data_IF_895205177454
#
_entry.id   IF_895205177454
#
_cell.length_a   1.000
_cell.length_b   1.000
_cell.length_c   1.000
_cell.angle_alpha   90.00
_cell.angle_beta   90.00
_cell.angle_gamma   90.00
#
_symmetry.space_group_name_H-M   'P 1'
#
loop_
_entity.id
_entity.type
_entity.pdbx_description
1 polymer ?
#
# COMPACT_ATOMS: atom_id res chain seq x y z
N UNK A 1 1.42 23.46 4.85
CA UNK A 1 2.80 22.46 5.13
C UNK A 1 3.17 21.96 3.65
N UNK A 2 4.47 22.23 3.53
CA UNK A 2 5.32 21.66 2.16
C UNK A 2 4.74 19.88 2.42
N UNK A 3 4.49 19.25 1.50
CA UNK A 3 4.17 17.64 1.21
C UNK A 3 5.62 17.20 1.68
N UNK A 4 6.46 17.11 1.39
CA UNK A 4 7.91 16.76 2.15
C UNK A 4 7.95 16.94 3.52
N UNK A 5 7.78 18.29 4.15
CA UNK A 5 7.70 18.43 5.49
C UNK A 5 6.27 17.69 6.08
N UNK A 6 5.35 16.99 5.56
CA UNK A 6 4.28 16.55 6.08
C UNK A 6 4.38 15.30 6.42
N UNK A 7 5.15 14.71 5.39
CA UNK A 7 5.61 13.52 5.37
C UNK A 7 6.81 13.14 6.71
N UNK A 8 7.68 13.31 6.28
CA UNK A 8 8.62 14.17 7.37
C UNK A 8 8.32 13.75 8.92
N UNK A 9 7.25 14.79 9.18
CA UNK A 9 6.79 15.61 10.38
C UNK A 9 5.73 14.20 10.99
N UNK A 10 5.13 13.43 10.12
CA UNK A 10 3.92 12.58 10.11
C UNK A 10 4.57 11.63 11.59
N UNK A 11 3.56 11.24 12.62
CA UNK A 11 3.60 9.85 13.44
C UNK A 11 2.85 9.44 13.36
N UNK A 12 3.45 8.26 13.85
CA UNK A 12 1.45 6.59 14.22
C UNK A 12 1.31 7.08 15.86
N UNK A 13 0.19 8.22 15.99
CA UNK A 13 0.02 8.36 17.28
C UNK A 13 -0.86 7.29 18.02
N UNK A 14 -1.20 7.03 18.95
CA UNK A 14 -1.64 6.01 19.47
C UNK A 14 -1.83 6.25 20.87
N UNK A 15 -1.78 7.30 21.43
CA UNK A 15 -2.62 8.00 22.58
C UNK A 15 -3.08 9.89 22.30
N UNK A 16 -4.35 9.91 22.44
CA UNK A 16 -5.19 11.05 22.18
C UNK A 16 -5.78 11.42 23.47
N UNK A 17 -5.75 12.64 22.99
CA UNK A 17 -6.47 13.58 24.24
C UNK A 17 -7.81 13.44 24.11
N UNK A 18 -8.99 13.47 24.86
CA UNK A 18 -10.69 13.08 25.06
C UNK A 18 -11.00 13.93 24.14
N UNK A 19 -10.76 15.35 23.81
CA UNK A 19 -11.16 16.19 22.87
C UNK A 19 -11.91 15.91 21.35
N UNK A 20 -13.02 15.88 20.91
CA UNK A 20 -13.71 15.58 20.00
C UNK A 20 -12.92 16.21 18.64
N UNK A 21 -13.01 15.31 17.26
CA UNK A 21 -12.77 16.57 15.77
C UNK A 21 -14.08 16.60 16.00
N UNK A 22 -13.75 18.19 15.24
CA UNK A 22 -14.60 18.99 14.83
C UNK A 22 -15.54 18.62 13.46
N UNK A 23 -16.79 18.18 13.17
CA UNK A 23 -16.99 17.15 11.96
C UNK A 23 -16.74 18.07 10.70
N UNK A 24 -16.52 19.27 10.54
CA UNK A 24 -15.57 19.58 9.30
C UNK A 24 -14.57 19.55 9.25
N UNK A 25 -13.50 19.18 10.45
CA UNK A 25 -12.37 18.73 10.14
C UNK A 25 -11.95 16.80 9.54
N UNK A 26 -12.93 16.54 10.41
CA UNK A 26 -13.39 15.04 9.94
C UNK A 26 -13.95 14.68 8.61
N UNK A 27 -14.88 15.54 7.98
CA UNK A 27 -15.11 15.71 6.54
C UNK A 27 -14.40 15.81 5.72
N UNK A 28 -13.42 16.90 5.73
CA UNK A 28 -12.43 17.15 4.89
C UNK A 28 -11.05 15.96 4.82
N UNK A 29 -10.83 15.16 5.88
CA UNK A 29 -10.12 14.00 6.29
C UNK A 29 -10.83 12.93 5.25
N UNK A 30 -11.94 13.03 5.58
CA UNK A 30 -12.74 11.61 4.68
C UNK A 30 -13.12 12.24 3.42
N UNK A 31 -12.45 13.35 2.87
CA UNK A 31 -12.93 13.73 1.54
C UNK A 31 -11.48 13.06 0.85
N UNK A 32 -10.76 13.07 1.23
CA UNK A 32 -9.45 12.18 0.50
C UNK A 32 -9.70 11.07 0.21
N UNK A 33 -10.86 10.16 1.06
CA UNK A 33 -11.22 8.54 0.52
C UNK A 33 -11.78 8.92 -0.92
N UNK A 34 -12.43 10.04 -1.68
CA UNK A 34 -12.43 10.20 -2.61
C UNK A 34 -11.59 10.28 -3.93
N UNK A 35 -10.51 10.24 -3.36
CA UNK A 35 -9.42 10.41 -4.57
C UNK A 35 -8.58 9.03 -4.24
N UNK A 36 -8.89 7.68 -4.53
CA UNK A 36 -7.60 7.06 -4.61
C UNK A 36 -6.78 6.50 -5.84
N UNK A 37 -5.18 6.49 -4.87
CA UNK A 37 -4.75 5.50 -6.32
C UNK A 37 -5.48 5.21 -7.76
N UNK A 38 -6.26 4.61 -7.65
CA UNK A 38 -6.64 3.78 -8.29
C UNK A 38 -8.45 3.58 -8.43
N UNK A 39 -8.89 4.92 -9.63
CA UNK A 39 -10.32 5.11 -9.69
C UNK A 39 -11.36 3.64 -9.84
N UNK A 40 -10.57 3.23 -10.22
CA UNK A 40 -11.70 2.04 -10.55
C UNK A 40 -11.88 0.87 -9.71
N UNK A 41 -11.18 0.62 -8.34
CA UNK A 41 -11.56 0.24 -7.32
C UNK A 41 -11.90 1.03 -6.19
N UNK A 42 -12.91 2.10 -6.76
CA UNK A 42 -13.48 2.82 -5.70
C UNK A 42 -14.81 3.00 -5.04
N UNK A 43 -15.48 1.90 -5.69
CA UNK A 43 -16.53 0.84 -5.04
C UNK A 43 -16.42 -0.31 -4.62
N UNK A 44 -14.73 -0.94 -4.34
CA UNK A 44 -14.85 -2.11 -3.95
C UNK A 44 -14.27 -1.94 -2.69
N UNK A 45 -13.88 -0.52 -2.00
CA UNK A 45 -14.06 -0.59 -0.33
C UNK A 45 -14.89 0.66 0.26
N UNK A 46 -14.86 0.67 1.53
CA UNK A 46 -15.67 1.57 2.39
C UNK A 46 -14.82 1.75 3.23
N UNK A 47 -15.25 3.45 3.65
CA UNK A 47 -14.40 3.94 4.99
C UNK A 47 -15.28 4.20 5.59
N UNK A 48 -15.80 3.85 7.25
CA UNK A 48 -16.91 3.69 8.14
C UNK A 48 -16.23 4.65 8.91
N UNK A 49 -16.64 5.94 9.05
CA UNK A 49 -16.17 6.72 10.44
C UNK A 49 -16.68 6.05 11.51
N UNK A 50 -16.28 5.64 12.18
CA UNK A 50 -17.04 5.04 13.73
C UNK A 50 -17.03 6.55 14.87
N UNK A 51 -17.92 7.20 15.42
CA UNK A 51 -17.76 7.97 16.83
C UNK A 51 -18.51 8.14 17.74
N UNK A 52 -19.11 6.52 17.61
CA UNK A 52 -20.11 6.31 18.34
C UNK A 52 -19.03 5.98 19.89
N UNK A 53 -19.43 6.51 20.80
CA UNK A 53 -18.47 5.88 22.02
C UNK A 53 -18.52 4.57 22.31
N UNK A 54 -20.20 4.61 22.35
CA UNK A 54 -20.44 3.28 23.34
C UNK A 54 -19.96 1.94 22.30
N UNK A 55 -20.39 2.33 20.86
CA UNK A 55 -19.87 1.29 19.80
C UNK A 55 -17.87 1.67 19.59
N UNK A 56 -17.64 2.18 20.01
CA UNK A 56 -16.20 2.16 20.21
C UNK A 56 -15.54 1.39 21.02
N UNK A 57 -16.42 1.46 22.13
CA UNK A 57 -15.99 0.68 23.37
C UNK A 57 -16.13 -0.61 23.08
N UNK A 58 -17.33 -1.01 22.83
CA UNK A 58 -17.71 -2.27 22.19
C UNK A 58 -16.59 -3.07 21.47
N UNK A 59 -16.43 -1.91 20.76
CA UNK A 59 -14.95 -2.63 19.33
C UNK A 59 -13.78 -3.02 20.35
N UNK A 60 -13.39 -1.94 21.25
CA UNK A 60 -12.24 -2.32 22.13
C UNK A 60 -12.59 -3.31 23.37
N UNK A 61 -12.92 -3.74 24.17
CA UNK A 61 -13.82 -4.83 24.72
C UNK A 61 -13.47 -5.98 23.74
N UNK A 62 -14.38 -6.38 22.75
CA UNK A 62 -13.83 -7.17 21.59
C UNK A 62 -12.28 -7.95 21.50
N UNK A 63 -11.49 -6.65 21.33
CA UNK A 63 -10.47 -6.80 20.96
C UNK A 63 -9.91 -7.41 22.27
N UNK A 64 -9.78 -7.09 23.25
CA UNK A 64 -8.82 -7.57 24.75
C UNK A 64 -9.53 -9.01 24.62
N UNK A 65 -11.26 -9.38 24.69
CA UNK A 65 -11.55 -10.12 24.87
C UNK A 65 -11.05 -11.70 23.90
N UNK A 66 -10.81 -10.88 22.96
CA UNK A 66 -10.17 -11.69 21.79
C UNK A 66 -8.88 -11.63 22.13
N UNK A 67 -7.79 -11.42 22.57
CA UNK A 67 -6.52 -11.61 22.96
C UNK A 67 -6.22 -12.43 24.17
N UNK A 68 -7.23 -12.29 25.33
CA UNK A 68 -7.11 -12.92 26.47
C UNK A 68 -7.38 -14.68 26.43
N UNK A 69 -8.47 -14.79 25.52
CA UNK A 69 -9.05 -15.87 24.91
C UNK A 69 -7.87 -16.78 24.22
N UNK A 70 -7.35 -15.76 23.07
CA UNK A 70 -5.66 -16.54 22.62
C UNK A 70 -4.84 -16.83 23.81
N UNK A 71 -4.48 -16.34 24.27
CA UNK A 71 -3.68 -16.53 25.48
C UNK A 71 -4.19 -17.81 26.35
N UNK A 72 -5.26 -17.75 27.10
CA UNK A 72 -5.91 -19.00 27.24
C UNK A 72 -5.60 -19.99 26.48
N UNK A 73 -5.62 -20.18 25.24
CA UNK A 73 -5.42 -21.45 24.50
C UNK A 73 -3.55 -20.91 23.99
N UNK A 74 -3.15 -20.82 24.23
CA UNK A 74 -1.83 -20.29 23.81
C UNK A 74 -1.15 -21.88 23.39
N UNK A 75 -0.63 -21.82 22.14
CA UNK A 75 -0.19 -23.06 22.03
C UNK A 75 1.68 -22.97 21.63
N UNK A 76 2.44 -24.09 21.75
CA UNK A 76 3.81 -23.65 20.90
C UNK A 76 4.15 -23.59 19.42
N UNK A 77 2.78 -23.60 18.51
CA UNK A 77 2.61 -23.33 17.67
C UNK A 77 2.92 -21.52 17.72
N UNK A 78 2.30 -20.62 18.31
CA UNK A 78 2.01 -19.89 18.91
C UNK A 78 3.40 -19.00 19.17
N UNK A 79 4.24 -19.58 20.25
CA UNK A 79 5.16 -19.24 20.72
C UNK A 79 6.73 -19.45 19.47
N UNK A 80 6.35 -19.99 18.71
CA UNK A 80 7.08 -20.17 17.42
C UNK A 80 6.78 -19.16 16.50
N UNK A 81 5.52 -19.15 16.06
CA UNK A 81 5.03 -18.13 15.40
C UNK A 81 5.16 -16.33 15.87
N UNK A 82 5.25 -16.56 17.05
CA UNK A 82 5.26 -14.61 17.74
C UNK A 82 6.95 -14.71 17.68
N UNK A 83 7.92 -15.55 18.52
CA UNK A 83 9.27 -15.53 18.66
C UNK A 83 9.69 -15.25 16.88
N UNK A 84 9.15 -15.42 15.26
CA UNK A 84 9.90 -15.62 14.56
C UNK A 84 9.09 -13.93 14.51
N UNK A 85 8.34 -13.23 14.51
CA UNK A 85 8.06 -11.23 13.95
C UNK A 85 9.15 -10.69 14.35
N UNK A 86 10.32 -11.13 15.70
CA UNK A 86 11.40 -10.52 16.06
C UNK A 86 11.06 -9.38 16.72
N UNK A 87 10.02 -9.20 17.19
CA UNK A 87 9.27 -8.27 17.95
C UNK A 87 10.44 -8.06 19.76
N UNK A 88 11.35 -6.47 19.32
CA UNK A 88 12.25 -6.55 20.56
C UNK A 88 10.85 -6.76 21.80
N UNK A 89 11.69 -7.20 22.58
CA UNK A 89 10.92 -7.54 24.56
C UNK A 89 11.58 -6.09 25.03
N UNK A 90 10.31 -5.31 25.37
CA UNK A 90 11.16 -4.50 26.39
C UNK A 90 11.91 -4.80 27.55
N UNK A 91 12.73 -3.45 28.30
CA UNK A 91 13.67 -3.88 29.46
C UNK A 91 13.41 -4.76 30.26
N UNK A 92 14.04 -5.62 30.34
CA UNK A 92 13.80 -7.04 31.81
C UNK A 92 13.05 -6.46 32.49
N UNK A 93 12.94 -5.42 32.90
CA UNK A 93 12.25 -4.94 34.27
C UNK A 93 10.73 -4.86 34.62
N UNK A 94 10.18 -5.21 33.51
CA UNK A 94 8.86 -5.12 33.02
C UNK A 94 7.52 -6.22 33.19
N UNK A 95 8.28 -7.60 31.99
CA UNK A 95 6.98 -8.73 32.26
C UNK A 95 7.28 -9.88 32.68
N UNK A 96 6.89 -10.95 33.15
CA UNK A 96 6.91 -11.92 32.93
C UNK A 96 7.77 -12.65 31.90
N UNK A 97 8.79 -13.83 32.49
CA UNK A 97 10.26 -14.33 31.20
C UNK A 97 9.67 -15.55 30.39
N UNK A 98 7.74 -15.23 29.91
CA UNK A 98 7.83 -16.10 29.00
C UNK A 98 7.38 -15.69 27.63
N UNK A 99 7.38 -15.87 26.62
CA UNK A 99 7.24 -15.13 25.33
C UNK A 99 5.43 -14.45 25.05
N UNK A 100 4.49 -15.94 25.82
CA UNK A 100 3.60 -15.49 25.87
C UNK A 100 2.89 -14.40 26.91
N UNK A 101 3.99 -13.73 27.99
CA UNK A 101 3.96 -13.04 28.74
C UNK A 101 4.32 -11.71 28.19
N UNK A 102 4.87 -11.77 26.98
CA UNK A 102 5.60 -10.70 25.96
C UNK A 102 4.10 -10.34 25.01
N UNK A 103 3.75 -11.46 23.95
CA UNK A 103 2.82 -10.92 23.72
C UNK A 103 1.74 -10.31 24.41
N UNK A 104 1.23 -10.97 25.42
CA UNK A 104 -0.16 -10.40 26.64
C UNK A 104 0.76 -8.88 26.75
N UNK A 105 1.95 -8.26 27.12
CA UNK A 105 2.10 -7.27 27.38
C UNK A 105 1.95 -6.30 26.37
N UNK A 106 2.70 -6.73 25.08
CA UNK A 106 2.75 -5.93 23.30
C UNK A 106 1.04 -5.81 23.10
N UNK A 107 0.20 -6.59 23.00
CA UNK A 107 -0.93 -6.60 22.61
C UNK A 107 -1.65 -5.65 23.28
N UNK A 108 -1.72 -5.44 25.01
CA UNK A 108 -2.40 -4.37 25.63
C UNK A 108 -1.35 -3.39 26.10
N UNK A 109 -0.08 -3.47 25.67
CA UNK A 109 0.41 -2.18 25.82
C UNK A 109 -0.16 -0.84 25.35
N UNK A 110 -0.94 -0.79 24.46
CA UNK A 110 -1.32 0.60 23.78
C UNK A 110 -2.33 1.01 24.54
N UNK A 111 -2.57 0.74 26.09
CA UNK A 111 -3.43 1.35 27.26
C UNK A 111 -5.28 0.94 26.53
N UNK A 112 -5.48 0.53 25.48
CA UNK A 112 -5.48 -0.63 25.52
C UNK A 112 -5.81 -1.03 23.98
N UNK A 113 -6.63 -0.88 23.10
CA UNK A 113 -7.36 -0.26 21.37
C UNK A 113 -7.85 0.42 21.96
N UNK A 114 -7.53 1.83 20.65
CA UNK A 114 -8.28 2.93 20.04
C UNK A 114 -7.99 4.14 21.43
N UNK A 115 -7.41 3.68 22.41
CA UNK A 115 -7.14 4.62 23.47
C UNK A 115 -8.24 5.52 23.12
N UNK A 116 -8.18 6.99 23.77
CA UNK A 116 -9.39 8.00 23.96
C UNK A 116 -9.86 8.38 22.38
N UNK A 117 -9.49 7.96 21.43
CA UNK A 117 -9.54 8.17 19.62
C UNK A 117 -11.34 8.09 19.83
N UNK A 118 -11.29 9.94 19.77
CA UNK A 118 -12.94 10.42 19.66
C UNK A 118 -13.20 9.64 18.23
N UNK A 119 -12.70 9.28 17.31
CA UNK A 119 -12.85 8.40 15.87
C UNK A 119 -12.24 7.30 15.63
N UNK A 120 -13.01 6.24 15.29
CA UNK A 120 -12.21 4.96 14.63
C UNK A 120 -12.74 4.78 13.46
N UNK A 121 -11.73 5.25 12.06
CA UNK A 121 -12.17 4.74 11.03
C UNK A 121 -11.70 2.85 10.60
N UNK A 122 -12.95 2.46 10.39
CA UNK A 122 -13.06 1.07 9.66
C UNK A 122 -12.79 0.85 7.99
N UNK A 123 -11.67 0.57 7.42
CA UNK A 123 -11.95 0.06 6.09
C UNK A 123 -12.28 -1.10 5.71
N UNK A 124 -13.02 -1.44 5.00
CA UNK A 124 -13.80 -3.01 4.73
C UNK A 124 -13.63 -2.93 3.23
N UNK A 125 -13.81 -4.21 2.42
CA UNK A 125 -13.60 -4.33 1.20
C UNK A 125 -14.55 -5.32 0.62
N UNK A 126 -14.37 -5.15 -0.77
CA UNK A 126 -14.98 -6.46 -1.33
C UNK A 126 -14.87 -6.84 -2.53
N UNK A 127 -14.03 -8.22 -1.77
CA UNK A 127 -13.46 -8.90 -2.43
C UNK A 127 -13.52 -10.19 -1.76
N UNK A 128 -12.97 -11.55 -2.52
CA UNK A 128 -12.87 -12.90 -2.07
C UNK A 128 -11.17 -12.66 -1.37
N UNK A 129 -10.94 -12.84 0.28
CA UNK A 129 -9.62 -12.23 0.21
C UNK A 129 -8.66 -13.66 -0.08
N UNK A 130 -7.87 -13.45 -1.34
CA UNK A 130 -7.77 -14.72 -2.45
C UNK A 130 -6.83 -15.65 -1.25
N UNK A 131 -6.84 -17.13 -1.32
CA UNK A 131 -5.77 -17.60 -0.70
C UNK A 131 -4.03 -18.44 -1.21
N UNK A 132 -4.63 -18.04 -3.20
CA UNK A 132 -3.49 -18.78 -3.64
C UNK A 132 -2.08 -18.04 -3.98
N UNK A 133 -3.20 -16.63 -4.65
CA UNK A 133 -1.53 -15.33 -4.86
C UNK A 133 -1.94 -14.82 -3.47
N UNK A 134 -1.02 -14.27 -2.47
CA UNK A 134 -1.02 -13.41 -1.25
C UNK A 134 -0.71 -12.74 -1.69
N UNK A 135 0.69 -12.21 -2.24
CA UNK A 135 1.42 -11.23 -2.52
C UNK A 135 1.40 -10.16 -3.30
N UNK A 136 0.36 -10.33 -4.33
CA UNK A 136 -0.50 -9.39 -5.72
C UNK A 136 -2.01 -9.16 -5.42
N UNK A 137 -1.99 -8.24 -4.15
CA UNK A 137 -3.48 -7.79 -3.52
C UNK A 137 -3.55 -6.02 -4.31
N UNK A 138 -3.94 -5.67 -5.38
CA UNK A 138 -4.12 -4.20 -5.41
C UNK A 138 -5.32 -4.42 -4.86
N UNK A 139 -6.26 -4.51 -4.55
CA UNK A 139 -7.41 -3.90 -3.96
C UNK A 139 -6.81 -3.03 -1.87
N UNK A 140 -6.06 -4.51 -1.06
CA UNK A 140 -5.35 -3.92 -0.26
C UNK A 140 -3.83 -2.80 -0.37
N UNK A 141 -3.67 -3.17 -1.35
CA UNK A 141 -2.68 -1.92 -1.53
C UNK A 141 -3.22 -0.39 -2.08
N UNK A 142 -4.59 -0.74 -2.32
CA UNK A 142 -5.51 0.48 -2.14
C UNK A 142 -5.57 0.99 -1.08
N UNK A 143 -6.28 0.00 -0.22
CA UNK A 143 -6.27 0.23 1.06
C UNK A 143 -5.28 1.42 1.56
N UNK A 144 -3.97 0.68 1.58
CA UNK A 144 -2.99 1.07 2.20
C UNK A 144 -3.09 2.54 1.20
N UNK A 145 -2.90 2.53 -0.23
CA UNK A 145 -2.96 4.07 -0.62
C UNK A 145 -4.06 5.12 -0.17
N UNK A 146 -5.36 4.72 0.36
CA UNK A 146 -6.18 5.10 1.33
C UNK A 146 -6.17 5.51 2.36
N UNK A 147 -5.56 4.83 3.28
CA UNK A 147 -4.83 5.21 4.32
C UNK A 147 -3.89 5.79 4.31
N UNK A 148 -2.89 5.72 3.70
CA UNK A 148 -1.79 7.28 3.54
C UNK A 148 -2.22 8.03 3.43
N UNK A 149 -3.34 8.43 2.61
CA UNK A 149 -4.00 9.88 2.44
C UNK A 149 -4.85 10.49 3.72
N UNK A 150 -5.66 9.35 4.12
CA UNK A 150 -5.86 9.67 5.26
C UNK A 150 -5.40 10.25 6.17
N UNK A 151 -3.96 9.36 6.30
CA UNK A 151 -2.83 9.80 7.99
C UNK A 151 -2.16 10.81 7.23
N UNK A 152 -1.85 11.57 5.84
CA UNK A 152 -1.27 12.97 5.27
C UNK A 152 -2.61 13.84 5.61
N UNK A 153 -3.76 13.54 5.64
CA UNK A 153 -4.56 14.69 5.80
C UNK A 153 -4.68 14.57 7.21
N UNK A 154 -4.81 14.15 8.14
CA UNK A 154 -5.27 14.06 9.20
C UNK A 154 -3.91 14.89 9.93
N UNK A 155 -2.88 14.24 9.46
CA UNK A 155 -1.86 15.23 10.16
C UNK A 155 -1.45 16.29 9.85
N UNK A 156 -1.79 17.11 8.64
CA UNK A 156 -2.03 18.34 8.33
C UNK A 156 -2.88 19.22 9.03
N UNK A 157 -3.47 18.82 9.89
CA UNK A 157 -4.91 19.04 10.54
C UNK A 157 -4.18 18.90 11.77
N UNK A 158 -2.91 18.64 12.15
CA UNK A 158 -2.71 18.43 13.83
C UNK A 158 -3.12 17.58 14.55
N UNK A 159 -4.20 16.43 13.67
CA UNK A 159 -4.81 14.99 13.93
C UNK A 159 -3.70 14.12 13.51
N UNK A 160 -4.09 12.94 15.27
CA UNK A 160 -2.67 12.12 14.98
C UNK A 160 -3.77 10.76 14.46
N UNK A 161 -3.05 9.97 14.18
CA UNK A 161 -3.63 8.48 13.87
C UNK A 161 -2.19 7.11 13.52
N UNK A 162 -2.94 6.14 13.77
CA UNK A 162 -1.87 4.86 13.35
C UNK A 162 -2.87 3.90 12.61
N UNK A 163 -2.39 3.40 11.81
CA UNK A 163 -2.73 1.91 11.45
C UNK A 163 -2.55 0.93 12.39
N UNK A 164 -3.95 0.40 12.81
CA UNK A 164 -3.60 -0.93 13.72
C UNK A 164 -3.72 -2.45 13.32
N UNK A 165 -3.06 -3.47 13.39
CA UNK A 165 -3.09 -4.65 12.92
C UNK A 165 -3.71 -5.23 14.18
N UNK A 166 -3.49 -4.89 15.36
CA UNK A 166 -4.26 -5.82 16.46
C UNK A 166 -5.73 -5.64 16.77
N UNK A 167 -6.42 -4.68 16.21
CA UNK A 167 -7.34 -4.80 16.26
C UNK A 167 -8.69 -5.75 15.11
N UNK A 168 -7.73 -6.54 14.28
CA UNK A 168 -8.33 -7.07 13.35
C UNK A 168 -8.62 -8.18 13.46
N UNK A 169 -7.81 -8.87 14.75
CA UNK A 169 -7.87 -10.32 15.34
C UNK A 169 -9.83 -10.64 15.67
N UNK A 170 -10.35 -9.38 15.88
CA UNK A 170 -11.95 -9.40 16.77
C UNK A 170 -12.49 -8.52 15.39
N UNK A 171 -11.91 -8.50 14.19
CA UNK A 171 -12.91 -8.06 13.04
C UNK A 171 -14.27 -8.81 12.94
N UNK A 172 -14.16 -9.79 12.51
CA UNK A 172 -15.96 -10.47 12.53
C UNK A 172 -17.21 -9.85 13.82
N UNK A 173 -16.37 -9.40 15.03
CA UNK A 173 -17.06 -8.95 15.78
C UNK A 173 -16.99 -7.21 16.16
N UNK A 174 -16.10 -6.99 15.33
CA UNK A 174 -16.41 -5.43 14.59
C UNK A 174 -17.56 -5.61 13.40
N UNK A 175 -17.19 -6.61 12.33
CA UNK A 175 -18.01 -6.49 11.62
C UNK A 175 -19.59 -6.73 11.53
N UNK A 176 -19.80 -6.95 12.71
CA UNK A 176 -21.36 -7.65 13.73
C UNK A 176 -22.15 -6.24 13.91
N UNK A 177 -20.90 -5.40 14.71
CA UNK A 177 -21.36 -4.27 15.33
C UNK A 177 -21.51 -3.26 14.62
N UNK A 178 -21.10 -3.44 13.67
CA UNK A 178 -21.10 -2.12 12.07
C UNK A 178 -22.24 -2.36 11.10
N UNK A 179 -22.77 -3.36 11.32
CA UNK A 179 -23.50 -4.19 10.17
C UNK A 179 -22.60 -4.26 8.53
N UNK A 180 -21.12 -4.58 8.83
CA UNK A 180 -20.58 -5.06 7.76
C UNK A 180 -20.74 -6.62 7.57
N UNK A 181 -21.48 -6.49 6.64
CA UNK A 181 -22.04 -7.99 6.59
C UNK A 181 -21.55 -8.47 5.10
N UNK A 182 -21.08 -9.98 4.79
CA UNK A 182 -20.97 -10.42 3.30
C UNK A 182 -21.59 -9.24 2.25
N UNK A 183 -20.82 -9.02 1.59
CA UNK A 183 -19.48 -9.58 0.59
C UNK A 183 -18.36 -8.06 1.77
N UNK A 184 -18.35 -7.88 2.49
CA UNK A 184 -17.46 -6.56 3.01
C UNK A 184 -16.82 -7.64 4.05
N UNK A 185 -15.42 -7.07 4.13
CA UNK A 185 -14.48 -7.83 4.95
C UNK A 185 -13.69 -6.86 5.88
N UNK A 186 -13.25 -6.61 6.93
CA UNK A 186 -12.88 -5.55 7.20
C UNK A 186 -11.32 -5.52 7.18
N UNK A 187 -10.78 -4.69 7.02
CA UNK A 187 -9.13 -5.22 6.44
C UNK A 187 -7.90 -4.26 7.47
N UNK A 188 -8.41 -3.25 7.37
CA UNK A 188 -7.93 -1.48 8.32
C UNK A 188 -8.96 -0.89 8.97
N UNK A 189 -8.30 -0.82 10.21
CA UNK A 189 -8.21 0.44 11.43
C UNK A 189 -7.62 1.26 11.76
N UNK A 190 -8.17 2.35 11.92
CA UNK A 190 -7.05 3.62 12.50
C UNK A 190 -8.06 4.04 12.92
N UNK A 191 -7.55 4.81 14.37
CA UNK A 191 -7.89 5.54 15.38
C UNK A 191 -7.08 6.92 14.85
N UNK A 192 -8.32 7.87 15.35
CA UNK A 192 -7.81 9.21 14.49
C UNK A 192 -8.11 10.23 16.30
N UNK A 193 -7.79 11.04 16.38
CA UNK A 193 -7.75 11.70 17.61
C UNK A 193 -6.59 12.86 17.86
N UNK A 194 -6.44 13.71 18.96
CA UNK A 194 -5.44 15.19 18.85
C UNK A 194 -4.47 14.35 19.68
N UNK A 195 -3.36 14.08 19.35
CA UNK A 195 -2.54 13.92 20.16
C UNK A 195 -1.71 14.09 21.36
N UNK A 196 -1.66 12.98 22.44
CA UNK A 196 -1.69 13.92 23.67
C UNK A 196 -0.25 14.23 23.80
N UNK A 197 0.66 13.30 23.04
CA UNK A 197 1.86 13.46 22.73
C UNK A 197 2.61 13.77 21.46
N UNK A 198 3.55 13.95 20.64
CA UNK A 198 4.43 13.40 19.69
C UNK A 198 5.43 12.63 20.19
N UNK A 199 5.51 11.37 19.76
CA UNK A 199 6.75 10.61 19.62
C UNK A 199 7.62 10.74 18.74
N UNK A 200 8.81 10.02 19.00
CA UNK A 200 10.05 10.44 18.59
C UNK A 200 9.75 9.65 17.19
N UNK A 201 10.30 10.44 15.83
CA UNK A 201 10.90 9.58 14.96
C UNK A 201 11.18 7.92 15.10
N UNK A 202 10.74 7.10 14.55
CA UNK A 202 11.68 5.34 14.25
C UNK A 202 12.57 5.22 13.47
N UNK A 203 13.65 5.02 13.86
CA UNK A 203 14.45 4.62 13.08
C UNK A 203 13.91 3.69 11.44
N UNK A 204 14.39 4.55 10.32
CA UNK A 204 14.55 4.22 8.96
C UNK A 204 15.58 3.02 8.32
N UNK A 205 15.69 2.10 7.95
CA UNK A 205 16.86 1.42 6.74
C UNK A 205 17.14 2.87 6.20
N UNK A 206 18.65 2.72 6.09
CA UNK A 206 19.27 4.15 5.21
C UNK A 206 18.57 3.46 3.82
N UNK A 207 19.00 4.96 2.81
CA UNK A 207 18.13 4.10 1.66
C UNK A 207 19.35 3.51 0.49
N UNK A 208 20.49 2.74 1.14
CA UNK A 208 21.58 2.06 0.22
C UNK A 208 20.78 0.68 0.42
N UNK A 209 19.93 0.49 1.60
CA UNK A 209 19.26 -1.23 2.26
C UNK A 209 18.05 -1.28 1.39
N UNK A 210 17.32 0.01 0.99
CA UNK A 210 15.94 -0.26 0.24
C UNK A 210 16.05 0.02 -1.13
N UNK A 211 16.75 0.53 -1.69
CA UNK A 211 17.13 1.43 -3.15
C UNK A 211 18.14 0.27 -4.04
N UNK A 212 18.02 -0.03 -4.89
CA UNK A 212 18.74 -0.36 -5.65
C UNK A 212 19.02 -0.04 -7.16
N UNK A 213 19.57 0.14 -7.67
CA UNK A 213 19.51 0.42 -9.52
C UNK A 213 20.04 -0.89 -9.92
N UNK A 214 19.00 -1.10 -10.85
CA UNK A 214 19.38 -2.46 -12.19
C UNK A 214 20.37 -1.88 -13.09
N UNK A 215 21.67 -2.81 -13.04
CA UNK A 215 22.78 -2.18 -13.89
C UNK A 215 21.83 -1.84 -15.43
N UNK A 216 22.56 -0.88 -16.38
CA UNK A 216 22.00 -0.56 -17.50
C UNK A 216 23.21 -0.63 -18.62
N UNK A 217 23.28 -0.67 -19.93
CA UNK A 217 24.44 -0.75 -20.91
C UNK A 217 24.39 0.92 -20.93
N UNK A 218 25.03 1.98 -20.79
CA UNK A 218 24.63 3.47 -21.16
C UNK A 218 24.11 3.65 -22.55
N UNK A 219 23.28 4.04 -22.48
CA UNK A 219 22.03 4.36 -24.03
C UNK A 219 22.56 6.21 -24.45
N UNK A 220 23.14 5.72 -25.56
CA UNK A 220 23.40 7.16 -26.06
C UNK A 220 22.28 8.57 -26.28
N UNK A 221 21.79 8.39 -25.19
CA UNK A 221 20.61 9.11 -24.79
C UNK A 221 21.19 10.68 -24.27
N UNK A 222 20.89 12.15 -25.31
CA UNK A 222 21.22 13.01 -25.14
C UNK A 222 20.92 13.78 -23.73
N UNK A 223 22.37 14.30 -23.27
CA UNK A 223 22.16 14.95 -21.45
C UNK A 223 20.96 15.52 -22.03
N UNK A 224 20.53 15.77 -20.53
CA UNK A 224 19.57 16.65 -19.76
C UNK A 224 19.31 17.89 -19.50
N UNK A 225 20.17 18.57 -20.43
CA UNK A 225 20.78 20.05 -19.94
C UNK A 225 18.71 21.25 -19.24
N UNK A 226 18.13 21.07 -20.49
CA UNK A 226 17.17 21.84 -20.29
C UNK A 226 15.63 21.42 -20.40
N UNK A 227 15.34 20.59 -19.40
CA UNK A 227 13.85 20.11 -19.45
C UNK A 227 13.81 19.93 -17.95
N UNK A 228 13.99 20.95 -16.91
CA UNK A 228 13.39 20.97 -15.65
C UNK A 228 11.78 21.18 -15.85
N UNK A 229 10.84 19.96 -15.37
CA UNK A 229 9.48 20.25 -15.35
C UNK A 229 9.08 21.57 -15.46
N UNK A 230 8.32 22.02 -15.85
CA UNK A 230 8.08 23.28 -15.91
C UNK A 230 6.81 23.58 -14.63
N UNK A 231 5.88 22.55 -14.51
CA UNK A 231 5.18 22.51 -13.48
C UNK A 231 5.34 22.38 -11.96
N UNK A 232 7.05 22.11 -11.64
CA UNK A 232 7.18 22.21 -10.45
C UNK A 232 7.49 23.08 -9.43
N UNK A 233 7.31 24.70 -9.70
CA UNK A 233 7.03 25.59 -8.32
C UNK A 233 5.38 25.61 -7.54
N UNK A 234 4.19 25.23 -8.54
CA UNK A 234 3.00 25.36 -7.82
C UNK A 234 2.55 25.10 -6.82
N UNK A 235 3.02 22.94 -7.31
CA UNK A 235 2.71 22.28 -6.25
C UNK A 235 3.64 21.88 -4.89
N UNK A 236 4.50 22.26 -5.31
CA UNK A 236 5.70 22.21 -3.85
C UNK A 236 5.26 23.13 -2.79
N UNK A 237 4.62 24.19 -3.44
CA UNK A 237 4.05 24.94 -2.10
C UNK A 237 2.63 24.45 -2.07
N UNK A 238 1.66 24.20 -2.52
CA UNK A 238 0.50 23.55 -2.35
C UNK A 238 0.10 22.71 -1.14
N UNK A 239 -0.87 22.78 -0.47
CA UNK A 239 -1.38 22.49 0.24
C UNK A 239 -1.75 20.39 -0.16
N UNK A 240 -1.64 19.39 0.99
CA UNK A 240 -1.94 18.21 0.54
C UNK A 240 -2.68 18.11 -0.53
N UNK A 241 -4.15 18.33 0.27
CA UNK A 241 -5.14 18.45 -1.11
C UNK A 241 -5.50 18.48 -2.24
N UNK A 242 -4.72 19.59 -2.27
CA UNK A 242 -3.90 20.35 -4.07
C UNK A 242 -3.18 18.88 -4.51
N UNK A 243 -1.84 18.67 -4.02
CA UNK A 243 -1.18 17.59 -4.43
C UNK A 243 -1.65 16.19 -4.64
N UNK A 244 -2.97 16.03 -3.38
CA UNK A 244 -3.46 14.75 -4.35
C UNK A 244 -4.41 14.68 -5.13
N UNK A 245 -4.93 15.84 -5.12
CA UNK A 245 -6.44 16.34 -6.12
C UNK A 245 -5.68 16.49 -7.61
N UNK A 246 -4.57 16.55 -7.70
CA UNK A 246 -3.52 17.02 -8.99
C UNK A 246 -2.68 15.71 -9.66
N UNK A 247 -2.88 14.55 -8.69
CA UNK A 247 -2.42 12.98 -8.80
C UNK A 247 -3.27 12.69 -10.02
N UNK A 248 -2.79 11.80 -11.41
CA UNK A 248 -3.29 11.08 -11.95
C UNK A 248 -2.81 10.04 -12.71
N UNK A 249 -3.20 8.82 -12.82
CA UNK A 249 -2.17 7.66 -13.91
C UNK A 249 -1.88 8.19 -15.00
N UNK A 250 -0.97 8.47 -15.35
CA UNK A 250 -0.31 8.52 -16.62
C UNK A 250 0.88 7.23 -17.26
N UNK A 251 0.23 7.11 -18.53
CA UNK A 251 0.54 5.96 -19.06
C UNK A 251 1.65 6.44 -20.21
N UNK A 252 1.60 7.83 -20.59
CA UNK A 252 2.15 8.29 -22.03
C UNK A 252 3.10 9.60 -21.55
N UNK A 253 4.57 8.96 -21.49
CA UNK A 253 5.50 9.81 -21.53
C UNK A 253 6.64 10.38 -22.30
N UNK A 254 7.52 11.62 -22.77
CA UNK A 254 8.23 12.24 -22.78
C UNK A 254 9.11 11.22 -22.64
N UNK A 255 10.25 11.10 -24.29
CA UNK A 255 10.81 10.06 -23.70
C UNK A 255 12.50 10.59 -22.88
N UNK A 256 12.38 12.18 -22.35
CA UNK A 256 13.73 12.23 -21.54
C UNK A 256 13.95 11.27 -20.16
N UNK A 257 15.01 11.29 -20.13
CA UNK A 257 15.51 10.49 -18.88
C UNK A 257 15.17 10.82 -17.56
N UNK A 258 14.93 10.08 -16.41
CA UNK A 258 14.74 11.10 -14.82
C UNK A 258 15.95 10.64 -14.78
N UNK A 259 16.25 11.86 -14.03
CA UNK A 259 17.56 12.06 -13.20
C UNK A 259 17.61 11.27 -12.21
N UNK A 260 18.64 10.19 -11.84
CA UNK A 260 18.58 9.30 -10.58
C UNK A 260 18.89 9.62 -9.43
N UNK A 261 19.40 11.38 -9.33
CA UNK A 261 18.96 11.57 -8.17
C UNK A 261 17.58 12.48 -7.75
N UNK A 262 16.80 12.49 -8.82
CA UNK A 262 15.34 12.93 -8.50
C UNK A 262 14.77 11.67 -7.90
N UNK A 263 14.82 10.20 -8.73
CA UNK A 263 14.40 8.71 -7.89
C UNK A 263 15.08 8.62 -6.87
N UNK A 264 16.16 8.62 -6.15
CA UNK A 264 16.85 8.64 -5.14
C UNK A 264 15.82 10.03 -4.03
N UNK A 265 15.83 10.65 -4.04
CA UNK A 265 15.10 11.80 -3.41
C UNK A 265 13.79 11.59 -3.42
N UNK A 266 12.71 10.77 -4.23
CA UNK A 266 12.07 10.06 -3.88
C UNK A 266 11.81 9.14 -3.32
N UNK A 267 12.67 8.22 -3.37
CA UNK A 267 12.69 7.02 -2.73
C UNK A 267 13.23 7.03 -0.88
N UNK A 268 13.88 8.15 -0.76
CA UNK A 268 14.37 9.17 0.28
C UNK A 268 12.89 9.13 1.35
N UNK A 269 11.94 9.52 0.63
CA UNK A 269 10.60 10.45 0.71
C UNK A 269 9.90 8.88 1.66
N UNK A 270 9.85 8.07 0.66
CA UNK A 270 9.12 6.72 0.44
C UNK A 270 9.16 6.18 1.56
N UNK A 271 10.68 5.85 2.11
CA UNK A 271 10.75 4.87 3.10
C UNK A 271 10.37 5.51 4.51
N UNK A 272 9.55 6.50 4.56
CA UNK A 272 9.04 7.19 5.34
C UNK A 272 7.82 6.83 5.62
N UNK A 273 6.84 6.02 4.72
CA UNK A 273 5.81 5.58 4.74
C UNK A 273 5.38 4.70 5.94
N UNK A 274 4.28 4.98 6.48
CA UNK A 274 3.74 3.85 7.69
C UNK A 274 4.08 2.35 7.11
N UNK A 275 4.06 1.74 8.27
CA UNK A 275 4.27 0.08 7.84
C UNK A 275 4.06 -0.81 8.85
N UNK A 276 3.56 -1.65 9.40
CA UNK A 276 3.42 -2.80 10.12
C UNK A 276 4.59 -3.14 11.02
N UNK A 277 4.18 -2.53 12.51
CA UNK A 277 5.75 -2.89 13.40
C UNK A 277 6.92 -2.70 12.91
N UNK A 278 7.16 -1.84 12.21
CA UNK A 278 8.51 -0.91 11.71
C UNK A 278 9.47 -2.01 11.05
N UNK A 279 8.83 -2.78 10.39
CA UNK A 279 9.70 -4.17 9.75
C UNK A 279 9.99 -3.17 8.40
N UNK A 280 9.67 -2.44 7.68
CA UNK A 280 10.07 -1.70 6.94
C UNK A 280 10.29 -3.47 5.63
N UNK A 281 9.11 -4.26 5.19
CA UNK A 281 9.67 -5.31 4.11
C UNK A 281 9.71 -5.00 2.60
N UNK A 282 10.16 -3.93 2.38
CA UNK A 282 10.14 -3.30 0.94
C UNK A 282 11.61 -3.06 0.49
N UNK A 283 11.47 -3.40 -0.81
CA UNK A 283 12.50 -2.60 -1.66
C UNK A 283 12.55 -2.22 -2.38
N UNK A 284 13.30 -1.69 -3.40
CA UNK A 284 12.80 -0.65 -4.84
C UNK A 284 13.88 -0.67 -5.78
N UNK A 285 13.65 -1.23 -6.71
CA UNK A 285 14.52 -1.62 -8.02
C UNK A 285 14.38 0.03 -8.79
N UNK A 286 14.84 0.79 -9.21
CA UNK A 286 14.91 1.70 -10.13
C UNK A 286 16.08 1.17 -11.31
N UNK A 287 14.97 1.55 -12.30
CA UNK A 287 15.61 1.16 -13.81
C UNK A 287 15.10 2.58 -14.47
N UNK A 288 16.55 2.59 -15.82
CA UNK A 288 16.08 3.34 -17.09
C UNK A 288 16.30 2.72 -18.68
N UNK A 289 16.51 1.31 -18.49
CA UNK A 289 17.39 0.30 -19.61
C UNK A 289 15.58 0.06 -20.25
N UNK A 290 16.17 0.50 -21.39
CA UNK A 290 15.14 0.42 -22.37
C UNK A 290 14.45 -0.80 -22.82
N UNK A 291 15.81 -1.99 -22.63
CA UNK A 291 15.73 -2.94 -23.67
C UNK A 291 14.94 -4.09 -22.54
N UNK A 292 15.49 -3.68 -21.21
CA UNK A 292 15.08 -4.67 -19.94
C UNK A 292 13.52 -4.16 -19.87
N UNK A 293 13.21 -2.99 -20.15
CA UNK A 293 12.18 -2.56 -19.85
C UNK A 293 11.04 -3.39 -21.36
N UNK A 294 11.50 -2.97 -22.48
CA UNK A 294 11.07 -3.89 -23.62
C UNK A 294 10.62 -5.13 -23.26
N UNK A 295 11.91 -6.06 -22.64
CA UNK A 295 11.24 -7.30 -22.14
C UNK A 295 10.48 -7.78 -21.18
N UNK A 296 9.94 -7.12 -20.34
CA UNK A 296 9.32 -6.83 -19.49
C UNK A 296 7.52 -6.79 -19.94
N UNK A 297 7.75 -5.76 -21.17
CA UNK A 297 6.73 -5.30 -22.17
C UNK A 297 6.24 -6.57 -23.02
N UNK A 298 6.96 -7.47 -23.43
CA UNK A 298 7.08 -8.56 -24.63
C UNK A 298 6.42 -9.99 -23.36
N UNK A 299 7.27 -10.15 -22.81
CA UNK A 299 6.85 -11.07 -21.36
C UNK A 299 5.17 -10.72 -21.26
N UNK A 300 4.77 -9.67 -20.41
CA UNK A 300 3.57 -9.26 -20.25
C UNK A 300 2.16 -9.57 -21.18
N UNK A 301 2.89 -8.73 -22.64
CA UNK A 301 1.78 -9.18 -23.86
C UNK A 301 1.60 -10.75 -24.40
N UNK A 302 3.17 -11.33 -24.21
CA UNK A 302 2.96 -13.22 -24.37
C UNK A 302 2.33 -13.64 -23.60
N UNK A 303 2.00 -13.28 -22.16
CA UNK A 303 1.00 -13.90 -20.85
C UNK A 303 -0.22 -13.73 -21.55
N UNK A 304 -0.88 -12.72 -21.79
CA UNK A 304 -1.78 -12.01 -21.75
C UNK A 304 -2.12 -12.62 -23.03
N UNK A 305 -1.40 -12.53 -23.92
CA UNK A 305 -2.05 -13.11 -25.43
C UNK A 305 -2.34 -14.85 -25.35
N UNK A 306 -1.63 -15.71 -24.34
CA UNK A 306 -1.54 -17.37 -23.69
C UNK A 306 -3.05 -16.97 -23.12
N UNK A 307 -3.07 -15.84 -22.62
CA UNK A 307 -4.59 -16.03 -21.18
C UNK A 307 -6.00 -16.13 -22.38
N UNK A 308 -6.02 -15.11 -23.31
CA UNK A 308 -7.01 -14.32 -24.16
C UNK A 308 -6.81 -15.87 -24.97
N UNK A 309 -6.27 -16.47 -25.78
CA UNK A 309 -6.46 -17.46 -26.54
C UNK A 309 -7.14 -19.00 -25.91
N UNK A 310 -6.70 -19.57 -24.34
CA UNK A 310 -7.35 -20.08 -23.25
C UNK A 310 -8.78 -19.79 -23.62
N UNK A 311 -9.25 -18.04 -22.99
CA UNK A 311 -10.45 -18.03 -22.49
C UNK A 311 -11.32 -18.22 -23.82
N UNK A 312 -10.61 -18.17 -24.39
CA UNK A 312 -11.65 -18.10 -26.25
C UNK A 312 -11.94 -19.57 -26.45
N UNK A 313 -11.10 -20.42 -26.59
CA UNK A 313 -10.81 -21.64 -26.64
C UNK A 313 -12.21 -22.61 -25.77
N UNK A 314 -12.68 -22.18 -24.38
CA UNK A 314 -13.15 -22.89 -24.46
C UNK A 314 -12.51 -23.73 -23.08
N UNK A 315 -11.49 -23.95 -22.98
CA UNK A 315 -10.16 -25.22 -22.79
C UNK A 315 -10.04 -24.19 -21.03
N UNK A 316 -10.77 -25.24 -20.52
CA UNK A 316 -10.27 -24.94 -19.16
C UNK A 316 -11.03 -23.36 -18.25
N UNK A 317 -11.49 -23.71 -16.79
CA UNK A 317 -11.37 -22.37 -16.13
C UNK A 317 -10.62 -21.95 -16.07
N UNK A 318 -10.11 -20.15 -16.13
CA UNK A 318 -8.80 -19.92 -16.53
C UNK A 318 -8.20 -20.11 -15.41
N UNK A 319 -6.98 -19.60 -15.60
CA UNK A 319 -6.13 -20.60 -14.98
C UNK A 319 -5.71 -19.58 -13.41
N UNK A 320 -5.57 -20.58 -12.45
CA UNK A 320 -6.04 -19.98 -11.58
C UNK A 320 -5.19 -19.06 -10.66
N UNK A 321 -4.01 -18.81 -11.60
CA UNK A 321 -3.17 -17.30 -11.54
C UNK A 321 -3.42 -16.35 -12.63
N UNK A 322 -4.32 -16.35 -12.93
CA UNK A 322 -5.37 -15.36 -14.29
C UNK A 322 -6.66 -15.16 -13.80
N UNK A 323 -7.03 -15.82 -13.23
CA UNK A 323 -8.86 -15.04 -12.41
C UNK A 323 -8.44 -13.79 -11.59
N UNK A 324 -6.75 -13.41 -11.57
CA UNK A 324 -6.69 -12.09 -11.08
C UNK A 324 -7.27 -11.02 -11.55
N UNK A 325 -7.46 -10.62 -13.33
CA UNK A 325 -7.77 -9.57 -13.84
C UNK A 325 -9.58 -9.81 -13.96
N UNK A 326 -9.85 -10.94 -13.99
CA UNK A 326 -11.46 -11.11 -13.76
C UNK A 326 -11.83 -10.35 -12.09
N UNK A 327 -11.34 -9.39 -12.29
CA UNK A 327 -12.64 -8.71 -11.44
C UNK A 327 -14.03 -8.75 -11.40
N UNK A 328 -15.01 -9.10 -11.11
CA UNK A 328 -16.29 -8.56 -11.47
C UNK A 328 -16.86 -7.56 -11.66
N UNK A 329 -16.28 -6.36 -11.92
CA UNK A 329 -16.26 -5.04 -12.44
C UNK A 329 -15.50 -4.68 -13.03
N UNK A 330 -14.48 -5.24 -13.46
CA UNK A 330 -13.67 -5.18 -14.91
C UNK A 330 -14.71 -4.60 -16.30
N UNK A 331 -14.89 -3.46 -16.45
CA UNK A 331 -15.46 -2.80 -17.91
C UNK A 331 -16.18 -4.01 -18.54
N UNK A 332 -16.97 -4.39 -19.26
CA UNK A 332 -17.31 -5.16 -20.53
C UNK A 332 -16.30 -5.60 -21.59
N UNK A 333 -15.37 -4.38 -21.29
CA UNK A 333 -14.32 -4.67 -22.28
C UNK A 333 -13.01 -4.64 -21.45
N UNK A 334 -13.26 -5.54 -20.37
CA UNK A 334 -12.13 -5.38 -19.41
C UNK A 334 -12.12 -6.65 -18.73
N UNK A 335 -13.33 -7.43 -19.11
CA UNK A 335 -13.49 -8.55 -18.05
C UNK A 335 -13.00 -9.85 -19.53
N UNK A 336 -12.27 -10.72 -18.89
CA UNK A 336 -11.82 -11.77 -20.02
C UNK A 336 -12.69 -12.20 -20.00
N UNK A 337 -14.17 -13.41 -19.33
CA UNK A 337 -14.65 -14.16 -19.67
C UNK A 337 -15.75 -13.39 -20.83
N UNK A 338 -16.04 -11.88 -20.81
CA UNK A 338 -17.20 -11.05 -21.59
C UNK A 338 -16.46 -10.74 -23.17
N UNK A 339 -15.26 -10.40 -22.77
CA UNK A 339 -14.91 -9.35 -23.87
C UNK A 339 -13.18 -10.06 -23.72
N UNK A 340 -12.05 -11.17 -24.37
CA UNK A 340 -11.25 -11.16 -23.87
C UNK A 340 -10.22 -10.21 -24.97
N UNK A 341 -10.52 -10.15 -25.94
CA UNK A 341 -9.80 -9.03 -26.82
C UNK A 341 -9.68 -7.68 -26.67
N UNK A 342 -10.44 -7.34 -25.80
CA UNK A 342 -10.74 -6.03 -25.08
C UNK A 342 -9.68 -5.81 -23.92
N UNK A 343 -9.86 -7.48 -23.22
CA UNK A 343 -8.84 -6.88 -22.01
C UNK A 343 -7.34 -7.38 -22.46
N UNK A 344 -7.18 -8.18 -23.50
CA UNK A 344 -6.02 -8.01 -24.08
C UNK A 344 -5.19 -6.68 -24.69
N UNK A 345 -5.96 -6.03 -25.32
CA UNK A 345 -5.56 -4.87 -25.61
C UNK A 345 -5.43 -4.03 -24.30
N UNK A 346 -6.49 -3.85 -23.64
CA UNK A 346 -5.84 -3.22 -21.50
C UNK A 346 -4.11 -3.27 -21.43
N UNK A 347 -3.91 -4.91 -21.62
CA UNK A 347 -2.73 -5.31 -21.06
C UNK A 347 -1.94 -4.92 -22.18
N UNK A 348 -2.30 -4.74 -23.52
CA UNK A 348 -0.85 -4.26 -24.24
C UNK A 348 -0.55 -3.10 -24.27
N UNK A 349 -1.47 -2.28 -23.85
CA UNK A 349 -1.34 -1.05 -23.73
C UNK A 349 -0.57 -0.47 -22.42
N UNK A 350 -1.29 -1.12 -21.55
CA UNK A 350 -0.18 -0.99 -20.19
C UNK A 350 1.55 -1.58 -20.45
N UNK A 351 1.56 -2.90 -21.32
CA UNK A 351 2.76 -3.31 -21.72
C UNK A 351 3.43 -1.93 -22.49
N UNK A 352 2.74 -1.53 -23.17
CA UNK A 352 3.45 -0.53 -24.22
C UNK A 352 4.02 0.66 -23.18
N UNK A 353 3.27 1.36 -22.17
CA UNK A 353 3.96 2.02 -21.65
C UNK A 353 5.31 1.82 -20.77
N UNK A 354 5.04 0.89 -19.89
CA UNK A 354 6.19 0.50 -19.56
C UNK A 354 7.60 0.23 -20.56
N UNK A 355 7.67 -0.38 -21.96
CA UNK A 355 8.22 0.18 -22.63
C UNK A 355 8.78 1.39 -22.96
N UNK A 356 8.26 2.62 -22.93
CA UNK A 356 8.17 3.70 -23.46
C UNK A 356 8.19 4.55 -22.28
N UNK A 357 8.11 4.35 -21.03
CA UNK A 357 8.54 4.61 -19.74
C UNK A 357 9.71 5.13 -19.55
N UNK A 358 10.03 6.41 -19.19
CA UNK A 358 11.91 6.82 -19.30
C UNK A 358 12.51 6.01 -18.14
N UNK A 359 11.83 6.04 -16.89
CA UNK A 359 12.22 5.34 -15.52
C UNK A 359 11.11 4.12 -15.10
N UNK A 360 11.34 3.13 -14.55
CA UNK A 360 10.76 2.28 -13.83
C UNK A 360 10.92 2.13 -12.40
N UNK A 361 9.92 2.56 -11.44
CA UNK A 361 10.26 1.92 -9.92
C UNK A 361 9.33 0.60 -9.72
N UNK A 362 10.30 -0.37 -9.59
CA UNK A 362 9.31 -1.67 -9.05
C UNK A 362 9.50 -1.96 -7.59
N UNK A 363 8.36 -1.75 -6.94
CA UNK A 363 8.77 -2.15 -5.79
C UNK A 363 8.02 -3.80 -5.13
N UNK A 364 9.42 -4.21 -4.22
CA UNK A 364 9.09 -5.53 -4.00
C UNK A 364 8.67 -5.85 -2.81
N UNK A 365 8.34 -6.75 -2.61
CA UNK A 365 7.60 -7.08 -0.82
C UNK A 365 8.30 -8.72 -0.71
N UNK A 366 8.86 -8.62 0.73
CA UNK A 366 9.48 -9.62 1.30
C UNK A 366 8.14 -10.80 1.57
N UNK A 367 8.16 -11.70 0.34
CA UNK A 367 7.40 -12.85 0.55
C UNK A 367 7.37 -13.64 1.85
N UNK A 368 6.43 -13.42 2.60
CA UNK A 368 6.42 -14.23 4.01
C UNK A 368 6.37 -15.67 3.57
N UNK A 369 6.77 -17.29 3.84
CA UNK A 369 6.51 -18.11 4.04
C UNK A 369 5.09 -18.51 4.28
N UNK A 370 4.04 -19.23 3.37
CA UNK A 370 3.44 -19.43 3.24
C UNK A 370 2.73 -19.50 4.81
N UNK A 371 1.75 -18.33 5.41
CA UNK A 371 1.59 -18.59 6.82
C UNK A 371 0.97 -17.26 7.67
N UNK A 372 -0.13 -17.41 8.63
CA UNK A 372 -0.76 -16.24 9.01
C UNK A 372 -1.49 -15.29 7.61
N UNK A 373 -2.67 -15.33 7.23
CA UNK A 373 -3.18 -14.18 6.06
C UNK A 373 -2.82 -13.39 6.67
N UNK A 374 -2.97 -12.46 7.98
CA UNK A 374 -3.26 -11.28 8.56
C UNK A 374 -1.87 -10.73 8.05
N UNK A 375 -0.99 -10.97 8.31
CA UNK A 375 0.50 -10.22 8.54
C UNK A 375 1.02 -10.18 7.02
N UNK A 376 0.60 -10.95 5.88
CA UNK A 376 0.49 -10.75 4.78
C UNK A 376 0.00 -9.17 4.29
N UNK A 377 -1.74 -9.01 4.57
CA UNK A 377 -2.35 -8.14 4.15
C UNK A 377 -1.63 -6.55 5.12
N UNK A 378 -1.00 -6.86 5.82
CA UNK A 378 -0.18 -5.40 6.60
C UNK A 378 0.64 -5.14 6.03
N UNK A 379 1.69 -6.19 5.25
CA UNK A 379 2.64 -5.78 4.60
C UNK A 379 2.09 -5.21 3.05
N UNK A 380 1.05 -5.90 2.71
CA UNK A 380 0.54 -5.31 1.00
C UNK A 380 -0.14 -4.13 1.53
N UNK A 381 -0.68 -3.36 2.79
CA UNK A 381 -1.23 -2.45 3.02
C UNK A 381 0.06 -1.27 2.73
N UNK A 382 1.11 -1.46 3.41
CA UNK A 382 2.18 -0.90 3.90
C UNK A 382 2.72 -0.56 2.40
N UNK A 383 2.52 -1.37 1.63
CA UNK A 383 3.05 -0.99 0.19
C UNK A 383 2.21 -0.30 -0.82
N UNK A 384 1.10 -0.23 -0.18
CA UNK A 384 0.34 0.91 -0.70
C UNK A 384 0.49 2.20 -0.12
N UNK A 385 0.55 1.91 1.22
CA UNK A 385 0.90 3.30 1.45
C UNK A 385 2.35 4.03 0.77
N UNK A 386 3.58 3.36 0.56
CA UNK A 386 4.65 3.41 -0.10
C UNK A 386 4.35 3.95 -1.37
N UNK A 387 3.24 3.17 -2.32
CA UNK A 387 3.41 3.78 -3.65
C UNK A 387 2.44 4.72 -3.84
N UNK A 388 1.71 4.93 -2.87
CA UNK A 388 0.73 6.43 -2.78
C UNK A 388 1.64 7.54 -2.56
N UNK A 389 2.98 7.44 -1.73
CA UNK A 389 3.62 8.53 -1.09
C UNK A 389 4.76 8.69 -2.32
N UNK A 390 5.10 7.64 -3.37
CA UNK A 390 5.83 7.71 -4.38
C UNK A 390 5.26 8.67 -5.31
N UNK A 391 3.76 8.41 -5.59
CA UNK A 391 3.12 9.12 -7.18
C UNK A 391 3.28 10.37 -6.17
N UNK A 392 2.79 10.67 -5.20
CA UNK A 392 2.34 12.07 -4.88
C UNK A 392 3.92 12.93 -4.59
N UNK A 393 4.89 12.24 -4.43
CA UNK A 393 5.90 12.78 -4.30
C UNK A 393 6.62 13.32 -6.18
N UNK A 394 6.51 12.45 -6.74
CA UNK A 394 6.60 12.40 -8.14
C UNK A 394 6.13 13.58 -8.38
N UNK A 395 4.37 14.09 -8.50
CA UNK A 395 3.92 15.03 -8.92
C UNK A 395 4.01 16.15 -8.34
N UNK A 396 4.57 16.16 -6.86
CA UNK A 396 5.23 17.62 -6.33
C UNK A 396 6.79 17.75 -6.77
N UNK A 397 7.19 16.52 -7.54
CA UNK A 397 8.23 17.28 -8.26
C UNK A 397 8.40 17.33 -9.83
N UNK A 398 6.94 17.49 -10.00
CA UNK A 398 6.37 17.55 -11.71
C UNK A 398 6.76 16.47 -12.73
N UNK A 399 7.01 15.14 -12.35
CA UNK A 399 6.86 13.99 -12.62
C UNK A 399 5.33 13.51 -12.82
N UNK A 400 4.73 13.11 -14.02
CA UNK A 400 3.96 11.71 -13.64
C UNK A 400 4.15 10.18 -13.65
N UNK A 401 3.32 9.63 -13.15
CA UNK A 401 3.62 8.35 -12.80
C UNK A 401 2.04 7.03 -12.63
N UNK A 402 1.86 6.35 -13.01
CA UNK A 402 0.93 4.89 -12.92
C UNK A 402 0.97 3.91 -11.60
N UNK A 403 0.28 3.94 -10.98
CA UNK A 403 0.17 2.93 -10.01
C UNK A 403 -0.04 1.43 -11.45
N UNK A 404 0.53 0.32 -11.04
CA UNK A 404 0.66 -0.80 -11.83
C UNK A 404 0.88 -2.01 -11.13
N UNK A 405 -0.51 -2.68 -11.22
CA UNK A 405 -0.20 -4.43 -10.94
C UNK A 405 -0.49 -5.42 -12.18
N UNK A 406 -0.87 -4.77 -13.33
CA UNK A 406 -1.37 -5.46 -14.67
C UNK A 406 -0.14 -6.39 -15.17
N UNK A 407 0.99 -5.80 -15.26
CA UNK A 407 2.30 -6.21 -15.67
C UNK A 407 2.88 -7.61 -14.59
N UNK A 408 2.17 -7.87 -13.69
CA UNK A 408 2.42 -8.88 -12.87
C UNK A 408 1.34 -10.23 -13.14
N UNK A 409 0.57 -10.10 -14.22
CA UNK A 409 0.07 -11.22 -14.90
C UNK A 409 1.30 -11.98 -15.34
N UNK A 410 2.52 -11.31 -15.68
CA UNK A 410 3.73 -12.62 -16.10
C UNK A 410 4.89 -12.34 -14.78
N UNK A 411 4.51 -12.41 -13.65
CA UNK A 411 5.43 -12.05 -12.44
C UNK A 411 6.46 -12.64 -12.25
N UNK A 412 6.68 -13.98 -12.77
CA UNK A 412 7.97 -14.96 -12.68
C UNK A 412 8.68 -14.09 -13.68
N UNK A 413 8.24 -13.66 -14.83
CA UNK A 413 9.17 -13.53 -16.11
C UNK A 413 9.61 -12.23 -15.84
N UNK A 414 8.87 -11.49 -14.83
CA UNK A 414 9.01 -10.04 -14.08
C UNK A 414 10.61 -9.84 -13.13
N UNK A 415 9.94 -10.63 -12.46
CA UNK A 415 11.15 -11.51 -11.38
C UNK A 415 12.13 -11.78 -12.08
N UNK A 416 12.66 -12.87 -12.85
CA UNK A 416 13.75 -12.76 -13.49
C UNK A 416 14.60 -12.04 -14.21
N UNK A 417 13.48 -11.30 -15.03
CA UNK A 417 13.98 -10.02 -15.85
C UNK A 417 14.89 -8.86 -15.13
N UNK A 418 14.19 -8.74 -13.07
CA UNK A 418 14.64 -7.78 -12.96
C UNK A 418 15.49 -8.25 -11.59
N UNK A 419 16.10 -9.49 -12.11
CA UNK A 419 17.01 -10.32 -10.86
C UNK A 419 16.16 -10.26 -9.74
N UNK A 420 14.73 -10.21 -9.04
CA UNK A 420 14.02 -10.61 -7.81
C UNK A 420 14.28 -12.43 -7.47
N UNK A 421 14.72 -12.33 -6.64
CA UNK A 421 15.12 -13.70 -5.74
C UNK A 421 14.08 -13.86 -4.70
N UNK A 422 13.97 -14.58 -4.67
CA UNK A 422 13.39 -15.27 -2.99
C UNK A 422 14.48 -14.70 -1.81
N UNK A 423 13.70 -14.43 -0.75
CA UNK A 423 12.20 -14.22 -0.23
C UNK A 423 11.53 -12.97 -1.01
N UNK A 424 11.86 -12.53 -2.10
CA UNK A 424 11.49 -11.06 -2.47
C UNK A 424 10.23 -11.47 -3.62
N UNK A 425 9.57 -11.08 -3.98
CA UNK A 425 8.82 -10.70 -5.38
C UNK A 425 8.59 -9.30 -5.40
N UNK A 426 7.85 -8.83 -6.92
CA UNK A 426 7.72 -7.86 -7.08
C UNK A 426 6.14 -7.82 -7.09
N UNK A 427 5.74 -6.63 -6.54
CA UNK A 427 4.30 -6.26 -5.99
C UNK A 427 3.45 -5.36 -6.34
N UNK A 428 4.46 -4.46 -6.89
CA UNK A 428 3.94 -2.96 -7.76
C UNK A 428 5.20 -2.52 -9.04
N UNK A 429 4.84 -2.14 -9.45
CA UNK A 429 5.38 -1.04 -10.83
C UNK A 429 4.79 0.40 -10.75
N UNK A 430 5.72 1.11 -10.84
CA UNK A 430 5.40 2.80 -11.01
C UNK A 430 6.17 3.49 -12.03
N UNK A 431 6.35 3.31 -13.64
CA UNK A 431 6.80 4.17 -14.38
C UNK A 431 6.88 5.71 -14.24
N UNK A 432 7.62 6.13 -14.57
CA UNK A 432 8.06 7.53 -14.25
C UNK A 432 8.34 8.21 -15.27
N UNK A 433 7.84 9.39 -15.93
CA UNK A 433 8.58 10.57 -16.51
C UNK A 433 7.83 12.26 -16.57
N UNK A 434 8.21 12.82 -17.68
CA UNK A 434 6.96 13.73 -17.40
C UNK A 434 6.03 13.49 -19.08
N UNK A 435 4.61 13.85 -18.33
CA UNK A 435 3.59 13.37 -19.02
C UNK A 435 3.61 14.19 -20.31
N UNK A 436 3.25 13.28 -22.14
CA UNK A 436 2.68 13.82 -22.89
C UNK A 436 1.69 14.86 -23.01
N UNK A 437 1.81 16.34 -23.21
CA UNK A 437 0.31 17.15 -23.15
C UNK A 437 -0.58 16.94 -23.97
#
# INVERSE_FOLDING_TARGET
MAFEELVKQRRSIRKFKPDSIPAETLNEILEVTAYPAHKRLSEKYRVVPVTNRDIIEKMRTACIETIENRAVKWTSEDETNWASLGIPFPKRDRIGASVKDHYLYFSKRFDTFFGDAPVVLVLATQAPLWKEAPHVWPILQLVGAVMQSVQLAAAERGIGSCSMTGPLHSRQVHARLLQLESPWEIVAILPLGYPERMPSARPRKPLSEVLRWIPHQPSSAKSMAEVTPQKTNSLRQACFLEVLKSRRNVYNFLPFPVPHEEIEQIIDLVRLSPNALNQQKWRFLALSDREMLGKISEAMIAKASQVTDRARAGTQALPKEMAFLDTPDAPEAENLAENPQAWLHFLTERAQCLSKAPALVAVCNEALPFGSTYDQWNDIESIGCAVETLMLEAAVRGYSSAWMTSPLIAWQEVDRILGVQDPWRTVSLVPLGVEIS
#
